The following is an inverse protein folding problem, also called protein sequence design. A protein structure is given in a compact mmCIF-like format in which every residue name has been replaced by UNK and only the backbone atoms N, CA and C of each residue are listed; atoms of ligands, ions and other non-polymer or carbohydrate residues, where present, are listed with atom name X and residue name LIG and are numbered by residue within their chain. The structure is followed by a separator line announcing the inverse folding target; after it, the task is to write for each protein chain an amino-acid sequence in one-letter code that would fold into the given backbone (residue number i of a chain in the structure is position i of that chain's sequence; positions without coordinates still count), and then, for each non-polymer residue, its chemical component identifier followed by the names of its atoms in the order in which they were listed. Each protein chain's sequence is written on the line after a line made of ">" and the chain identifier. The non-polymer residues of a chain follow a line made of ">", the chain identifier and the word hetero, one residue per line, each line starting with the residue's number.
data_IF_136665574821
#
_entry.id   IF_136665574821
#
_cell.length_a   1.000
_cell.length_b   1.000
_cell.length_c   1.000
_cell.angle_alpha   90.00
_cell.angle_beta   90.00
_cell.angle_gamma   90.00
#
_symmetry.space_group_name_H-M   'P 1'
#
loop_
_entity.id
_entity.type
_entity.pdbx_description
1 polymer ?
#
# COMPACT_ATOMS: atom_id res chain seq x y z
N UNK A 1 38.45 -6.52 -19.65
CA UNK A 1 37.10 -6.67 -19.26
C UNK A 1 37.16 -5.70 -18.86
N UNK A 2 35.72 -4.65 -19.59
CA UNK A 2 35.80 -3.25 -19.21
C UNK A 2 34.53 -3.13 -18.09
N UNK A 3 35.10 -3.02 -17.03
CA UNK A 3 34.14 -2.41 -15.52
C UNK A 3 32.95 -1.45 -16.40
N UNK A 4 31.69 -2.13 -16.24
CA UNK A 4 30.74 -1.11 -16.98
C UNK A 4 30.90 -0.10 -15.80
N UNK A 5 30.57 1.38 -16.47
CA UNK A 5 30.23 2.32 -15.75
C UNK A 5 28.83 2.53 -15.25
N UNK A 6 28.35 1.95 -14.01
CA UNK A 6 27.18 2.38 -14.19
C UNK A 6 26.67 3.53 -13.60
N UNK A 7 26.29 4.17 -14.58
CA UNK A 7 25.70 5.65 -14.96
C UNK A 7 24.66 5.85 -13.54
N UNK A 8 24.71 6.23 -12.52
CA UNK A 8 23.92 6.71 -11.25
C UNK A 8 22.94 7.47 -11.84
N UNK A 9 21.91 7.69 -11.44
CA UNK A 9 21.07 8.14 -11.84
C UNK A 9 20.29 8.87 -10.43
N UNK A 10 19.91 10.28 -10.64
CA UNK A 10 19.28 10.85 -9.43
C UNK A 10 18.00 11.50 -10.37
N UNK A 11 16.86 11.43 -9.71
CA UNK A 11 15.43 11.42 -9.37
C UNK A 11 15.30 12.80 -8.41
N UNK A 12 14.56 13.72 -8.40
CA UNK A 12 13.91 14.51 -7.21
C UNK A 12 12.14 14.56 -7.96
N UNK A 13 12.15 14.22 -6.76
CA UNK A 13 10.30 14.52 -6.36
C UNK A 13 9.76 15.61 -5.75
N UNK A 14 8.82 16.14 -6.40
CA UNK A 14 8.08 16.85 -5.41
C UNK A 14 6.72 16.05 -5.40
N UNK A 15 6.43 16.23 -3.80
CA UNK A 15 4.84 15.26 -3.46
C UNK A 15 4.21 16.56 -3.20
N UNK A 16 3.20 16.34 -4.29
CA UNK A 16 1.99 17.63 -4.24
C UNK A 16 0.94 16.63 -4.08
N UNK A 17 -0.31 17.64 -3.24
CA UNK A 17 -1.50 17.52 -2.95
C UNK A 17 -1.87 16.33 -2.30
N UNK A 18 -0.90 15.70 -1.28
CA UNK A 18 -1.51 15.28 0.21
C UNK A 18 -0.28 15.56 0.96
N UNK A 19 -0.64 15.38 2.37
CA UNK A 19 0.01 15.68 3.05
C UNK A 19 1.68 14.48 3.47
N UNK A 20 2.86 14.95 3.60
CA UNK A 20 4.07 14.31 3.74
C UNK A 20 3.88 13.31 4.80
N UNK A 21 3.35 13.88 6.11
CA UNK A 21 3.58 12.90 6.99
C UNK A 21 2.28 11.91 6.50
N UNK A 22 1.04 12.07 6.33
CA UNK A 22 0.42 10.82 6.01
C UNK A 22 0.76 9.74 5.03
N UNK A 23 1.89 10.33 3.90
CA UNK A 23 2.57 9.32 3.06
C UNK A 23 3.37 8.74 3.39
N UNK A 24 4.97 9.19 4.12
CA UNK A 24 5.92 8.60 4.38
C UNK A 24 5.23 7.55 6.12
N UNK A 25 3.82 7.63 6.59
CA UNK A 25 4.24 7.38 8.24
C UNK A 25 4.76 7.74 9.45
N UNK A 26 3.90 7.45 9.89
CA UNK A 26 4.84 7.94 11.63
C UNK A 26 6.42 7.10 11.77
N UNK A 27 7.33 8.07 11.82
CA UNK A 27 8.71 7.66 11.97
C UNK A 27 9.33 7.44 10.49
N UNK A 28 8.49 7.81 9.79
CA UNK A 28 8.78 7.22 8.18
C UNK A 28 8.37 6.07 7.71
N UNK A 29 7.57 5.04 8.72
CA UNK A 29 7.50 3.59 8.48
C UNK A 29 7.06 3.06 6.99
N UNK A 30 6.03 3.90 6.46
CA UNK A 30 6.09 3.68 4.87
C UNK A 30 6.62 4.20 3.50
N UNK A 31 8.01 5.21 3.79
CA UNK A 31 8.96 5.24 3.35
C UNK A 31 9.93 4.27 3.44
N UNK A 32 10.43 3.47 4.97
CA UNK A 32 11.44 2.50 5.46
C UNK A 32 10.93 1.32 4.75
N UNK A 33 9.53 1.12 4.25
CA UNK A 33 9.25 -0.08 3.12
C UNK A 33 9.62 -0.01 2.29
N UNK A 34 9.55 0.93 1.64
CA UNK A 34 9.31 1.24 -0.20
C UNK A 34 11.40 1.35 0.03
N UNK A 35 11.79 2.02 0.96
CA UNK A 35 13.66 1.41 1.40
C UNK A 35 14.10 -0.19 0.81
N UNK A 36 13.28 -0.61 1.96
CA UNK A 36 13.20 -1.85 1.95
C UNK A 36 12.98 -3.50 0.95
N UNK A 37 12.30 -2.21 0.16
CA UNK A 37 11.73 -3.26 -1.21
C UNK A 37 12.61 -2.98 -2.57
N UNK A 38 13.56 -2.13 -2.51
CA UNK A 38 14.38 -1.59 -3.47
C UNK A 38 15.77 -1.24 -2.82
N UNK A 39 16.27 -1.99 -2.45
CA UNK A 39 17.51 -1.90 -1.87
C UNK A 39 18.64 -1.51 -2.26
N UNK A 40 18.39 -1.65 -3.33
CA UNK A 40 19.77 -1.04 -4.47
C UNK A 40 19.71 0.63 -4.90
N UNK A 41 18.46 1.73 -4.15
CA UNK A 41 18.61 2.77 -4.49
C UNK A 41 18.68 3.11 -2.76
N UNK A 42 19.35 4.70 -2.82
CA UNK A 42 18.87 5.68 -1.77
C UNK A 42 17.97 6.52 -1.61
N UNK A 43 17.02 6.23 -0.77
CA UNK A 43 15.53 7.58 -0.99
C UNK A 43 16.11 8.32 0.37
N UNK A 44 16.15 9.51 0.35
CA UNK A 44 16.01 10.68 1.09
C UNK A 44 14.50 11.38 1.05
N UNK A 45 14.22 11.95 2.16
CA UNK A 45 13.63 12.73 1.99
C UNK A 45 13.17 14.25 3.08
N UNK A 46 12.69 15.51 2.73
CA UNK A 46 12.91 16.50 3.14
C UNK A 46 11.48 17.74 3.02
N UNK A 47 10.81 17.53 3.65
CA UNK A 47 9.58 18.30 3.61
C UNK A 47 8.56 17.42 2.35
N UNK A 48 8.31 18.08 1.45
CA UNK A 48 7.46 17.24 0.02
C UNK A 48 8.31 17.11 -0.81
N UNK A 49 9.98 16.82 -0.70
CA UNK A 49 10.65 16.77 -1.42
C UNK A 49 11.31 15.09 -1.68
N UNK A 50 11.24 14.48 -2.39
CA UNK A 50 12.04 12.71 -1.98
C UNK A 50 13.29 12.78 -3.31
N UNK A 51 14.38 12.92 -2.57
CA UNK A 51 15.12 11.84 -4.11
C UNK A 51 15.73 10.59 -3.69
N UNK A 52 15.76 10.27 -4.70
CA UNK A 52 16.27 8.86 -4.63
C UNK A 52 17.70 9.07 -6.21
N UNK A 53 18.41 8.06 -5.61
CA UNK A 53 19.83 8.15 -6.06
C UNK A 53 19.69 6.30 -6.34
N UNK A 54 20.81 6.04 -7.74
CA UNK A 54 20.83 4.68 -7.52
C UNK A 54 21.01 4.29 -9.50
N UNK A 55 20.59 3.17 -9.86
CA UNK A 55 21.04 2.46 -10.82
C UNK A 55 19.69 2.70 -12.04
N UNK A 56 19.54 3.47 -12.84
CA UNK A 56 18.53 4.27 -13.58
C UNK A 56 16.63 3.38 -13.76
N UNK A 57 17.53 2.17 -13.41
CA UNK A 57 16.29 0.67 -13.56
C UNK A 57 15.43 1.01 -11.97
N UNK A 58 16.22 1.17 -11.21
CA UNK A 58 16.17 0.57 -9.44
C UNK A 58 14.98 1.97 -9.27
N UNK A 59 15.73 3.28 -9.73
CA UNK A 59 15.33 4.97 -9.66
C UNK A 59 13.83 4.87 -10.02
N UNK A 60 13.90 4.49 -11.27
CA UNK A 60 12.52 4.33 -12.08
C UNK A 60 11.45 3.78 -11.26
N UNK A 61 11.84 2.78 -11.04
CA UNK A 61 11.06 1.72 -9.81
C UNK A 61 10.81 2.03 -8.66
N UNK A 62 11.51 2.69 -7.91
CA UNK A 62 11.13 3.76 -7.11
C UNK A 62 10.05 4.62 -7.29
N UNK A 63 10.69 5.72 -8.13
CA UNK A 63 9.85 6.28 -8.55
C UNK A 63 8.32 6.36 -8.28
N UNK A 64 8.05 5.35 -9.81
CA UNK A 64 6.96 4.88 -9.81
C UNK A 64 5.63 4.20 -8.70
N UNK A 65 6.57 3.50 -7.73
CA UNK A 65 5.80 3.36 -6.58
C UNK A 65 5.59 4.05 -5.68
N UNK A 66 6.88 4.98 -5.62
CA UNK A 66 5.97 6.40 -4.64
C UNK A 66 5.10 6.77 -5.35
N UNK A 67 5.26 7.52 -6.60
CA UNK A 67 3.63 8.02 -7.31
C UNK A 67 2.31 7.08 -7.01
N UNK A 68 2.42 6.02 -7.71
CA UNK A 68 1.78 4.88 -7.22
C UNK A 68 1.19 5.47 -5.39
N UNK A 69 1.64 5.36 -4.42
CA UNK A 69 1.26 5.94 -2.66
C UNK A 69 1.08 7.04 -2.93
N UNK A 70 1.36 7.97 -3.66
CA UNK A 70 0.68 9.44 -3.93
C UNK A 70 -0.66 9.37 -4.19
N UNK A 71 -0.74 8.68 -5.34
CA UNK A 71 -2.11 8.66 -5.94
C UNK A 71 -3.31 7.52 -5.17
N UNK A 72 -2.91 6.93 -4.44
CA UNK A 72 -3.73 6.32 -3.42
C UNK A 72 -3.97 6.93 -2.38
N UNK A 73 -3.05 7.80 -1.74
CA UNK A 73 -3.40 8.78 -0.40
C UNK A 73 -4.39 9.90 -1.04
N UNK A 74 -4.24 10.47 -2.98
CA UNK A 74 -4.71 11.12 -2.91
C UNK A 74 -6.50 10.47 -3.27
N UNK A 75 -6.97 9.73 -3.96
CA UNK A 75 -7.58 8.96 -4.05
C UNK A 75 -8.56 8.60 -2.89
N UNK A 76 -7.93 7.57 -1.98
CA UNK A 76 -8.49 7.52 -0.43
C UNK A 76 -8.39 7.63 1.15
N UNK A 77 -7.86 9.01 1.21
CA UNK A 77 -7.34 9.89 2.03
C UNK A 77 -6.75 8.93 3.19
N UNK A 78 -6.36 7.87 2.77
CA UNK A 78 -5.28 7.09 3.92
C UNK A 78 -4.57 6.04 2.80
N UNK A 79 -3.32 5.95 3.64
CA UNK A 79 -2.35 4.95 3.22
C UNK A 79 -1.82 4.13 4.52
N UNK A 80 -2.51 2.97 4.05
CA UNK A 80 -2.07 1.90 5.41
C UNK A 80 -0.93 1.15 5.21
N UNK A 81 -0.66 0.94 6.05
CA UNK A 81 1.15 0.10 5.58
C UNK A 81 1.04 -0.87 5.38
N UNK A 82 -0.19 -1.98 5.62
CA UNK A 82 -0.52 -3.22 4.42
C UNK A 82 -0.79 -2.62 3.09
N UNK A 83 -1.52 -1.15 3.05
CA UNK A 83 -1.60 -1.30 1.45
C UNK A 83 -0.08 -0.98 1.00
N UNK A 84 0.77 -0.25 1.22
CA UNK A 84 1.92 0.06 0.73
C UNK A 84 2.56 -1.37 1.26
N UNK A 85 2.33 -2.77 1.69
CA UNK A 85 3.10 -3.62 1.49
C UNK A 85 2.69 -4.26 -0.03
N UNK A 86 0.96 -4.57 0.47
CA UNK A 86 0.54 -5.00 -0.90
C UNK A 86 0.88 -4.26 -2.14
N UNK A 87 1.46 -3.16 -2.54
CA UNK A 87 1.80 -2.35 -3.18
C UNK A 87 2.95 -2.80 -3.81
N UNK A 88 3.96 -2.69 -3.22
CA UNK A 88 5.62 -3.12 -3.11
C UNK A 88 5.29 -4.83 -3.53
N UNK A 89 4.87 -5.19 -2.77
CA UNK A 89 4.82 -6.52 -3.17
C UNK A 89 4.03 -6.65 -5.12
N UNK A 90 3.38 -5.91 -5.48
CA UNK A 90 2.96 -6.03 -7.14
C UNK A 90 1.29 -6.88 -7.05
N UNK A 91 0.95 -6.78 -5.90
CA UNK A 91 -0.31 -6.61 -5.84
C UNK A 91 -1.17 -5.77 -6.16
N UNK A 92 -2.32 -5.74 -7.18
CA UNK A 92 -3.13 -4.82 -7.30
C UNK A 92 -4.02 -3.95 -6.13
N UNK A 93 -3.78 -2.88 -5.28
CA UNK A 93 -3.86 -2.71 -4.02
C UNK A 93 -5.36 -1.74 -4.53
N UNK A 94 -6.17 -1.56 -5.61
CA UNK A 94 -7.62 -1.44 -5.55
C UNK A 94 -8.41 -2.82 -5.68
N UNK A 95 -7.83 -4.03 -5.96
CA UNK A 95 -8.10 -5.24 -5.34
C UNK A 95 -8.07 -5.89 -4.04
N UNK A 96 -7.57 -4.86 -3.18
CA UNK A 96 -8.14 -5.45 -1.98
C UNK A 96 -8.85 -4.81 -0.73
N UNK A 97 -9.18 -3.35 -1.56
CA UNK A 97 -10.17 -2.46 -0.72
C UNK A 97 -11.67 -2.75 -1.38
N UNK A 98 -12.97 -3.17 -0.74
CA UNK A 98 -14.00 -3.12 -1.47
C UNK A 98 -14.43 -1.56 -1.57
N UNK A 99 -14.90 -1.42 -3.16
CA UNK A 99 -14.83 0.18 -3.34
C UNK A 99 -16.42 -0.08 -2.80
N UNK A 100 -16.99 1.61 -2.62
CA UNK A 100 -18.69 1.61 -1.95
C UNK A 100 -19.54 1.02 -3.39
N UNK A 101 -19.37 0.58 -4.41
CA UNK A 101 -20.33 -0.18 -5.33
C UNK A 101 -21.35 -1.39 -4.24
N UNK A 102 -22.06 -1.88 -5.40
CA UNK A 102 -23.39 -2.96 -4.84
C UNK A 102 -22.83 -4.01 -4.53
N UNK A 103 -21.88 -4.43 -4.37
CA UNK A 103 -21.07 -5.68 -3.50
C UNK A 103 -20.90 -5.76 -2.11
N UNK A 104 -21.13 -3.98 -1.61
CA UNK A 104 -20.48 -3.63 -0.19
C UNK A 104 -21.99 -3.94 0.73
N UNK A 105 -22.39 -4.79 0.95
CA UNK A 105 -23.63 -5.25 1.64
C UNK A 105 -23.51 -4.91 2.94
N UNK A 106 -24.44 -4.37 3.79
CA UNK A 106 -24.51 -3.91 4.94
C UNK A 106 -24.86 -5.16 6.09
N UNK A 107 -23.80 -5.52 6.72
CA UNK A 107 -23.44 -6.62 7.48
C UNK A 107 -24.46 -6.46 8.38
N UNK A 108 -23.94 -5.19 9.75
CA UNK A 108 -24.87 -4.71 11.00
C UNK A 108 -25.05 -3.35 10.68
N UNK A 109 -25.33 -2.82 11.77
CA UNK A 109 -25.47 -1.69 12.28
C UNK A 109 -25.16 -1.51 13.67
N UNK A 110 -23.61 -0.57 13.90
CA UNK A 110 -23.43 -0.44 14.94
C UNK A 110 -24.21 0.32 16.01
N UNK A 111 -24.07 0.50 17.25
CA UNK A 111 -24.93 1.28 18.37
C UNK A 111 -25.44 2.80 17.65
N UNK A 112 -23.97 3.50 17.15
CA UNK A 112 -24.39 4.85 16.54
C UNK A 112 -25.53 4.30 15.32
N UNK A 113 -25.63 3.69 14.74
CA UNK A 113 -26.55 3.48 13.47
C UNK A 113 -25.33 3.49 12.06
N UNK A 114 -24.16 3.85 12.43
CA UNK A 114 -22.86 3.31 11.61
C UNK A 114 -22.95 2.08 10.83
N UNK A 115 -23.03 1.97 9.73
CA UNK A 115 -23.66 0.53 8.97
C UNK A 115 -21.73 -0.40 9.19
N UNK A 116 -22.02 -1.18 9.19
CA UNK A 116 -21.01 -2.04 8.94
C UNK A 116 -20.52 -2.84 8.33
N UNK A 117 -19.59 -3.07 7.35
CA UNK A 117 -19.43 -3.77 6.04
C UNK A 117 -18.16 -4.49 5.63
N UNK A 118 -17.98 -5.41 4.66
CA UNK A 118 -16.64 -5.78 4.81
C UNK A 118 -15.89 -4.52 3.97
N UNK A 119 -14.61 -4.42 4.73
CA UNK A 119 -13.88 -3.62 3.71
C UNK A 119 -12.54 -4.12 2.79
N UNK A 120 -12.41 -5.44 3.33
CA UNK A 120 -11.87 -5.52 2.05
C UNK A 120 -12.00 -6.87 0.95
N UNK A 121 -11.87 -7.03 -0.05
CA UNK A 121 -12.55 -8.27 -1.10
C UNK A 121 -12.11 -9.36 0.36
N UNK A 122 -11.15 -10.21 0.62
CA UNK A 122 -11.01 -11.50 1.95
C UNK A 122 -12.65 -11.02 2.68
N UNK A 123 -12.29 -9.92 3.59
CA UNK A 123 -13.81 -10.08 4.19
C UNK A 123 -15.09 -10.14 3.20
N UNK A 124 -15.47 -9.89 2.17
CA UNK A 124 -16.28 -10.29 1.29
C UNK A 124 -16.09 -11.35 1.14
N UNK A 125 -15.33 -12.55 0.91
CA UNK A 125 -15.02 -14.09 0.80
C UNK A 125 -15.29 -14.62 1.94
N UNK A 126 -14.64 -13.69 2.99
CA UNK A 126 -14.96 -14.66 4.28
C UNK A 126 -16.73 -14.19 4.71
N UNK A 127 -17.49 -13.33 4.72
CA UNK A 127 -18.56 -13.35 4.98
C UNK A 127 -19.40 -13.90 4.17
N UNK A 128 -19.14 -14.23 3.02
CA UNK A 128 -19.74 -15.45 1.39
C UNK A 128 -19.92 -16.80 2.34
N UNK A 129 -18.66 -17.04 2.54
CA UNK A 129 -18.13 -18.19 3.07
C UNK A 129 -18.65 -18.84 4.08
N UNK A 130 -18.99 -17.45 5.50
CA UNK A 130 -19.61 -17.84 6.23
C UNK A 130 -21.29 -17.90 6.00
N UNK A 131 -22.07 -17.35 5.17
CA UNK A 131 -23.34 -17.38 4.93
C UNK A 131 -23.79 -19.06 4.71
N UNK A 132 -22.50 -20.20 3.96
CA UNK A 132 -22.97 -21.56 3.40
C UNK A 132 -22.00 -22.06 4.23
N UNK A 133 -21.24 -22.01 5.19
CA UNK A 133 -20.60 -22.78 6.11
C UNK A 133 -20.61 -22.96 7.63
N UNK A 134 -20.45 -23.16 8.48
CA UNK A 134 -20.61 -23.92 10.21
C UNK A 134 -19.22 -23.39 10.07
N UNK A 135 -17.86 -23.79 9.43
CA UNK A 135 -16.67 -23.70 9.84
C UNK A 135 -15.69 -22.87 9.01
N UNK A 136 -15.33 -21.71 8.73
CA UNK A 136 -14.25 -20.99 7.43
C UNK A 136 -12.31 -20.85 8.56
N UNK A 137 -11.54 -21.68 7.63
CA UNK A 137 -10.52 -21.42 7.69
C UNK A 137 -10.08 -20.15 7.03
N UNK A 138 -9.05 -19.25 7.39
CA UNK A 138 -8.05 -18.52 7.03
C UNK A 138 -6.58 -19.00 6.91
N UNK A 139 -6.28 -19.51 6.13
CA UNK A 139 -4.78 -19.77 6.07
C UNK A 139 -4.16 -18.65 5.36
N UNK A 140 -2.90 -18.93 6.24
CA UNK A 140 -1.83 -17.92 5.24
C UNK A 140 -0.69 -18.09 6.41
N UNK A 141 0.78 -17.43 5.80
CA UNK A 141 1.65 -17.25 6.76
C UNK A 141 1.70 -16.02 7.82
N UNK A 142 2.55 -16.25 8.83
CA UNK A 142 2.30 -15.52 9.77
C UNK A 142 2.72 -13.53 9.24
N UNK A 143 1.42 -13.25 10.38
CA UNK A 143 1.56 -11.50 9.58
C UNK A 143 0.92 -11.56 8.29
N UNK A 144 0.29 -11.91 7.74
CA UNK A 144 -0.69 -11.77 6.76
C UNK A 144 -2.14 -11.63 7.00
N UNK A 145 -2.29 -10.96 7.70
CA UNK A 145 -3.93 -10.03 8.19
C UNK A 145 -4.77 -11.20 8.45
N UNK A 146 -5.14 -12.70 8.98
CA UNK A 146 -5.96 -13.46 8.85
C UNK A 146 -7.10 -13.05 10.10
N UNK A 147 -6.67 -12.27 10.67
CA UNK A 147 -7.37 -11.52 12.13
C UNK A 147 -8.76 -10.50 11.51
N UNK A 148 -8.02 -9.88 10.64
CA UNK A 148 -8.54 -8.67 10.11
C UNK A 148 -8.64 -8.78 8.17
N UNK A 149 -8.51 -9.84 8.33
CA UNK A 149 -8.57 -10.50 6.54
C UNK A 149 -10.24 -10.29 5.87
#
# INVERSE_FOLDING_TARGET
>A
MLKSVAYLSEIILQVDGVDPVTLFGEKNRNLNLLRQSIPEVSITSRGSKVKIIGEKKFTQKAKDKLEMMVRLLQEHKELSEQTVRDLLQGENPYQTRLSNGSMNKTLLHGRDGRKIKAKTKNQAKLVAAAEHNDVVFAVGPAGTGKTYT
#
